data_IF_041381099494
#
_entry.id   IF_041381099494
#
_cell.length_a   1.000
_cell.length_b   1.000
_cell.length_c   1.000
_cell.angle_alpha   90.00
_cell.angle_beta   90.00
_cell.angle_gamma   90.00
#
_symmetry.space_group_name_H-M   'P 1'
#
loop_
_entity.id
_entity.type
_entity.pdbx_description
1 polymer ?
#
# COMPACT_ATOMS: atom_id res chain seq x y z
N UNK A 1 -34.52 -17.66 -20.45
CA UNK A 1 -33.07 -18.49 -20.53
C UNK A 1 -32.39 -18.23 -19.17
N UNK A 2 -31.82 -19.41 -18.61
CA UNK A 2 -31.44 -19.21 -17.26
C UNK A 2 -29.97 -19.71 -18.12
N UNK A 3 -29.13 -19.05 -17.05
CA UNK A 3 -27.76 -19.25 -17.71
C UNK A 3 -27.06 -19.83 -15.55
N UNK A 4 -26.51 -21.05 -15.95
CA UNK A 4 -25.92 -21.56 -14.39
C UNK A 4 -24.85 -20.70 -13.93
N UNK A 5 -24.95 -20.78 -12.29
CA UNK A 5 -23.91 -22.01 -12.03
C UNK A 5 -22.06 -21.09 -12.14
N UNK A 6 -21.72 -20.86 -10.57
CA UNK A 6 -20.99 -20.76 -9.44
C UNK A 6 -19.75 -21.19 -9.26
N UNK A 7 -19.15 -20.76 -8.50
CA UNK A 7 -17.91 -21.30 -7.46
C UNK A 7 -16.05 -21.36 -8.04
N UNK A 8 -15.49 -20.59 -7.13
CA UNK A 8 -14.43 -20.59 -6.19
C UNK A 8 -13.38 -21.12 -7.53
N UNK A 9 -12.34 -20.37 -7.33
CA UNK A 9 -10.72 -20.56 -6.90
C UNK A 9 -9.95 -20.20 -6.20
N UNK A 10 -9.69 -20.64 -5.15
CA UNK A 10 -9.00 -21.10 -3.80
C UNK A 10 -7.66 -21.45 -4.63
N UNK A 11 -6.49 -21.35 -4.90
CA UNK A 11 -5.65 -21.20 -5.65
C UNK A 11 -4.41 -21.09 -3.72
N UNK A 12 -4.63 -21.80 -2.69
CA UNK A 12 -3.57 -22.04 -1.65
C UNK A 12 -2.13 -22.80 -2.30
N UNK A 13 -0.95 -22.09 -2.40
CA UNK A 13 0.56 -23.03 -2.90
C UNK A 13 1.10 -22.99 -1.41
N UNK A 14 0.90 -24.00 -0.95
CA UNK A 14 1.66 -24.80 0.36
C UNK A 14 2.40 -25.17 -0.49
N UNK A 15 3.35 -25.20 -0.34
CA UNK A 15 4.68 -26.19 -0.75
C UNK A 15 5.84 -26.04 0.37
N UNK A 16 6.11 -27.08 1.24
CA UNK A 16 6.64 -27.18 2.27
C UNK A 16 8.14 -27.98 1.38
N UNK A 17 9.08 -26.76 1.64
CA UNK A 17 10.53 -27.56 1.27
C UNK A 17 11.32 -27.94 2.69
N UNK A 18 11.27 -28.78 3.38
CA UNK A 18 12.57 -29.07 4.08
C UNK A 18 13.76 -29.43 3.68
N UNK A 19 14.92 -28.66 4.83
CA UNK A 19 15.83 -28.78 5.22
C UNK A 19 16.88 -29.03 3.78
N UNK A 20 17.24 -28.09 3.29
CA UNK A 20 19.03 -28.20 2.71
C UNK A 20 19.95 -27.06 3.16
N UNK A 21 20.49 -26.89 4.47
CA UNK A 21 22.02 -26.46 4.70
C UNK A 21 21.33 -24.97 5.09
N UNK A 22 22.28 -24.90 6.19
CA UNK A 22 22.10 -23.91 6.76
C UNK A 22 23.87 -23.38 6.01
N UNK A 23 23.40 -22.63 5.24
CA UNK A 23 24.25 -20.84 4.72
C UNK A 23 23.72 -19.83 5.73
N UNK A 24 24.84 -19.36 5.79
CA UNK A 24 24.56 -18.11 6.46
C UNK A 24 23.49 -17.27 5.09
N UNK A 25 22.56 -16.99 5.67
CA UNK A 25 21.71 -16.24 4.77
C UNK A 25 21.79 -14.56 5.02
N UNK A 26 22.58 -14.34 3.73
CA UNK A 26 22.66 -12.54 3.38
C UNK A 26 20.95 -11.95 3.36
N UNK A 27 20.58 -12.46 4.70
CA UNK A 27 18.81 -11.53 4.97
C UNK A 27 19.22 -10.24 4.39
N UNK A 28 20.02 -9.34 4.48
CA UNK A 28 20.38 -8.16 4.24
C UNK A 28 19.81 -8.40 2.55
N UNK A 29 20.48 -8.49 1.28
CA UNK A 29 20.52 -9.13 0.20
C UNK A 29 19.15 -8.97 -0.32
N UNK A 30 18.40 -10.15 0.16
CA UNK A 30 16.53 -10.05 -0.16
C UNK A 30 15.86 -8.97 0.64
N UNK A 31 16.29 -8.55 1.59
CA UNK A 31 15.38 -7.65 1.97
C UNK A 31 15.84 -6.46 0.80
N UNK A 32 16.99 -5.98 0.47
CA UNK A 32 17.35 -5.19 -0.64
C UNK A 32 17.02 -4.95 -1.75
N UNK A 33 16.53 -6.19 -2.30
CA UNK A 33 16.34 -6.67 -3.40
C UNK A 33 14.86 -6.35 -3.51
N UNK A 34 13.75 -6.69 -2.10
CA UNK A 34 12.57 -6.33 -2.49
C UNK A 34 11.90 -4.94 -2.68
N UNK A 35 12.86 -4.12 -1.55
CA UNK A 35 12.73 -3.08 -1.49
C UNK A 35 13.03 -1.84 -2.75
N UNK A 36 14.06 -2.60 -2.71
CA UNK A 36 14.85 -1.97 -5.06
C UNK A 36 13.68 -2.15 -5.86
N UNK A 37 12.82 -3.34 -6.02
CA UNK A 37 11.88 -3.82 -6.56
C UNK A 37 10.89 -3.17 -6.56
N UNK A 38 10.25 -2.76 -5.46
CA UNK A 38 8.80 -1.94 -4.98
C UNK A 38 9.29 -0.73 -5.02
N UNK A 39 10.10 -0.14 -5.02
CA UNK A 39 10.17 1.19 -5.11
C UNK A 39 10.26 1.28 -6.72
N UNK A 40 11.58 0.88 -7.66
CA UNK A 40 11.27 1.10 -8.83
C UNK A 40 10.18 0.83 -9.73
N UNK A 41 8.87 -0.34 -9.06
CA UNK A 41 7.37 -0.36 -9.93
C UNK A 41 6.60 0.98 -9.35
N UNK A 42 6.59 1.54 -8.30
CA UNK A 42 6.03 3.03 -7.77
C UNK A 42 6.78 3.95 -8.43
N UNK A 43 7.92 4.48 -8.74
CA UNK A 43 8.80 5.42 -9.31
C UNK A 43 8.62 5.26 -10.91
N UNK A 44 8.47 4.31 -11.84
CA UNK A 44 8.20 4.09 -12.77
C UNK A 44 6.83 4.66 -13.44
N UNK A 45 5.86 4.24 -12.63
CA UNK A 45 4.09 4.88 -12.54
C UNK A 45 4.40 6.32 -12.24
N UNK A 46 5.35 6.93 -11.09
CA UNK A 46 5.30 8.14 -11.32
C UNK A 46 5.75 8.97 -12.41
N UNK A 47 7.11 8.64 -13.25
CA UNK A 47 7.54 9.01 -14.21
C UNK A 47 7.04 9.03 -15.26
N UNK A 48 5.84 7.88 -15.75
CA UNK A 48 5.47 7.63 -17.01
C UNK A 48 4.12 8.80 -16.58
N UNK A 49 3.45 9.18 -15.47
CA UNK A 49 2.97 9.95 -15.08
C UNK A 49 2.73 11.34 -15.54
N UNK A 50 4.41 11.72 -15.51
CA UNK A 50 4.70 13.39 -15.63
C UNK A 50 5.23 13.28 -16.95
N UNK A 51 6.40 12.03 -17.65
CA UNK A 51 6.57 12.35 -18.95
C UNK A 51 5.59 12.14 -20.08
N UNK A 52 4.70 11.01 -20.34
CA UNK A 52 3.37 11.59 -20.78
C UNK A 52 2.57 12.68 -21.12
N UNK A 53 2.44 13.70 -20.42
CA UNK A 53 1.91 14.65 -20.17
C UNK A 53 3.20 15.66 -20.94
N UNK A 54 3.98 16.13 -20.37
CA UNK A 54 5.23 16.43 -20.91
C UNK A 54 5.37 16.24 -22.64
N UNK A 55 5.78 14.86 -22.87
CA UNK A 55 6.22 14.37 -23.90
C UNK A 55 4.67 14.68 -24.98
N UNK A 56 3.92 14.59 -24.21
CA UNK A 56 2.59 14.62 -25.56
C UNK A 56 2.32 16.12 -25.19
N UNK A 57 2.09 16.89 -24.66
CA UNK A 57 2.22 18.45 -24.73
C UNK A 57 3.18 19.09 -25.74
N UNK A 58 4.21 18.27 -25.56
CA UNK A 58 5.47 18.74 -26.68
C UNK A 58 4.89 18.37 -28.20
N UNK A 59 4.57 17.29 -28.45
CA UNK A 59 4.41 16.78 -29.31
C UNK A 59 2.97 17.35 -29.94
N UNK A 60 1.70 17.46 -29.24
CA UNK A 60 0.86 18.06 -30.20
C UNK A 60 0.84 19.81 -30.77
N UNK A 61 1.88 20.44 -29.64
CA UNK A 61 2.19 21.77 -30.02
C UNK A 61 2.93 21.65 -31.43
N UNK A 62 3.86 20.78 -31.48
CA UNK A 62 4.72 20.68 -33.02
C UNK A 62 3.62 20.46 -33.93
N UNK A 63 2.49 19.39 -33.70
CA UNK A 63 1.59 19.15 -34.73
C UNK A 63 0.62 20.47 -35.36
N UNK A 64 0.04 21.10 -34.23
CA UNK A 64 -0.83 22.12 -34.52
C UNK A 64 -0.01 23.38 -35.00
N UNK A 65 1.31 23.59 -34.95
CA UNK A 65 1.58 25.26 -35.21
C UNK A 65 1.39 26.28 -34.96
N UNK A 66 0.42 26.30 -33.96
CA UNK A 66 -0.05 27.14 -32.99
C UNK A 66 0.67 27.92 -31.67
N UNK A 67 0.94 28.80 -31.55
CA UNK A 67 1.47 29.47 -30.36
C UNK A 67 1.49 28.91 -29.32
N UNK A 68 1.73 28.71 -28.38
CA UNK A 68 2.06 27.76 -27.04
C UNK A 68 1.13 27.49 -26.27
N UNK A 69 0.17 27.95 -26.43
CA UNK A 69 -1.21 27.94 -25.81
C UNK A 69 -1.25 25.97 -25.44
N UNK A 70 -0.96 24.99 -26.19
CA UNK A 70 -1.14 23.85 -25.92
C UNK A 70 0.25 23.15 -24.83
N UNK A 71 1.10 23.85 -24.63
CA UNK A 71 2.03 23.73 -24.19
C UNK A 71 1.68 24.38 -22.38
N UNK A 72 1.01 25.05 -22.19
CA UNK A 72 0.24 25.35 -21.41
C UNK A 72 -0.73 24.74 -20.88
N UNK A 73 -1.44 24.03 -21.96
CA UNK A 73 -2.70 22.96 -21.22
C UNK A 73 -2.02 21.91 -20.43
N UNK A 74 -1.36 21.45 -21.24
CA UNK A 74 -0.46 20.07 -21.00
C UNK A 74 0.32 20.61 -19.70
N UNK A 75 0.80 21.71 -19.46
CA UNK A 75 1.27 21.74 -18.03
C UNK A 75 0.18 21.90 -16.96
N UNK A 76 -0.54 22.63 -17.06
CA UNK A 76 -2.01 22.84 -16.30
C UNK A 76 -2.15 21.27 -16.29
N UNK A 77 -2.49 20.36 -17.01
CA UNK A 77 -3.24 18.96 -16.94
C UNK A 77 -2.12 18.33 -16.07
N UNK A 78 -0.46 18.70 -15.88
CA UNK A 78 0.39 18.14 -15.60
C UNK A 78 -0.23 18.08 -13.83
N UNK A 79 0.29 19.68 -14.01
CA UNK A 79 -0.22 20.18 -12.15
C UNK A 79 -1.95 19.28 -11.82
N UNK A 80 -2.54 19.39 -12.24
CA UNK A 80 -3.69 18.73 -12.12
C UNK A 80 -3.24 17.13 -11.70
N UNK A 81 -2.83 16.17 -12.80
CA UNK A 81 -2.72 15.23 -12.47
C UNK A 81 -1.60 14.88 -11.24
N UNK A 82 -0.82 15.48 -10.70
CA UNK A 82 0.45 15.65 -9.41
C UNK A 82 -0.86 15.87 -8.38
N UNK A 83 -2.40 16.92 -8.39
CA UNK A 83 -2.88 16.64 -7.52
C UNK A 83 -3.78 15.57 -7.28
N UNK A 84 -4.33 14.96 -8.24
CA UNK A 84 -4.82 14.25 -8.41
C UNK A 84 -4.49 13.00 -7.54
N UNK A 85 -3.52 12.42 -7.89
CA UNK A 85 -2.44 11.01 -7.55
C UNK A 85 -1.81 11.75 -5.83
N UNK A 86 -1.93 12.55 -5.47
CA UNK A 86 -1.88 13.49 -4.26
C UNK A 86 -2.74 12.81 -3.28
N UNK A 87 -4.36 13.43 -3.58
CA UNK A 87 -5.33 13.10 -3.22
C UNK A 87 -5.60 11.45 -3.28
N UNK A 88 -5.34 11.12 -3.95
CA UNK A 88 -5.65 9.33 -4.31
C UNK A 88 -4.59 8.62 -2.90
N UNK A 89 -3.10 9.33 -3.06
CA UNK A 89 -2.33 8.31 -1.91
C UNK A 89 -2.92 8.64 -0.57
N UNK A 90 -3.77 10.16 -0.16
CA UNK A 90 -3.85 10.28 1.48
C UNK A 90 -5.33 9.79 1.52
N UNK A 91 -6.36 9.44 0.39
CA UNK A 91 -7.50 8.38 0.73
C UNK A 91 -7.06 6.86 0.60
N UNK A 92 -5.97 6.54 0.26
CA UNK A 92 -5.58 5.14 0.57
C UNK A 92 -4.98 5.18 2.06
N UNK A 93 -4.24 6.18 2.31
CA UNK A 93 -3.64 6.31 3.64
C UNK A 93 -4.55 6.29 4.78
N UNK A 94 -5.69 6.96 4.84
CA UNK A 94 -6.67 7.16 5.63
C UNK A 94 -7.92 5.91 5.86
N UNK A 95 -7.93 4.98 4.12
CA UNK A 95 -7.96 3.96 4.48
C UNK A 95 -7.57 3.10 5.82
N UNK A 96 -6.15 3.24 5.60
CA UNK A 96 -5.57 2.13 6.25
C UNK A 96 -5.63 2.34 7.93
N UNK A 97 -5.74 3.62 8.10
CA UNK A 97 -5.46 4.51 9.43
C UNK A 97 -6.84 4.38 10.66
N UNK A 98 -7.65 4.39 8.95
CA UNK A 98 -9.66 4.14 9.79
C UNK A 98 -9.81 2.64 10.21
N UNK A 99 -8.84 1.34 9.63
CA UNK A 99 -8.93 0.21 10.41
C UNK A 99 -7.80 0.07 11.16
N UNK A 100 -6.33 0.21 11.29
CA UNK A 100 -6.13 0.29 12.67
C UNK A 100 -6.29 1.28 13.65
N UNK A 101 -7.28 2.05 13.28
CA UNK A 101 -8.01 3.13 14.78
C UNK A 101 -9.37 2.56 15.19
N UNK A 102 -9.29 0.93 14.71
CA UNK A 102 -10.94 0.80 15.10
C UNK A 102 -10.48 -0.73 15.91
N UNK A 103 -9.20 -0.69 15.53
CA UNK A 103 -8.38 -2.30 15.98
C UNK A 103 -8.02 -1.79 17.68
N UNK A 104 -7.65 -0.85 17.62
CA UNK A 104 -7.14 -0.38 19.16
C UNK A 104 -7.81 -0.05 20.10
N UNK A 105 -9.39 -0.47 20.07
CA UNK A 105 -9.89 -0.52 21.32
C UNK A 105 -10.03 -1.48 21.99
N UNK A 106 -9.15 -1.74 22.44
CA UNK A 106 -8.37 -2.22 23.58
C UNK A 106 -9.79 -2.07 24.38
N UNK A 107 -10.47 -3.82 24.66
CA UNK A 107 -11.16 -4.12 25.72
C UNK A 107 -10.04 -4.23 27.28
N UNK A 108 -11.22 -3.10 27.18
CA UNK A 108 -10.93 -2.58 28.69
C UNK A 108 -11.79 -3.56 29.68
N UNK A 109 -10.75 -5.06 29.83
CA UNK A 109 -11.62 -5.56 30.53
C UNK A 109 -11.12 -5.35 32.28
N UNK A 110 -12.34 -4.30 32.47
CA UNK A 110 -12.21 -4.31 34.39
C UNK A 110 -12.91 -5.85 34.51
N UNK A 111 -12.10 -6.75 34.85
CA UNK A 111 -12.73 -8.09 35.72
C UNK A 111 -11.17 -8.66 35.35
N UNK A 112 -10.10 -8.48 36.26
CA UNK A 112 -9.28 -9.26 36.50
C UNK A 112 -8.16 -8.80 37.71
N UNK A 113 -9.14 -8.02 38.53
CA UNK A 113 -7.78 -8.21 39.66
C UNK A 113 -9.05 -8.21 41.19
N UNK A 114 -9.39 -9.82 41.37
CA UNK A 114 -9.55 -9.87 42.81
C UNK A 114 -8.82 -10.97 42.94
N UNK A 115 -7.64 -10.14 44.04
CA UNK A 115 -6.69 -10.24 44.74
C UNK A 115 -6.88 -10.36 46.29
N UNK A 116 -7.72 -11.57 46.18
CA UNK A 116 -7.62 -12.07 47.58
C UNK A 116 -7.02 -11.44 48.92
N UNK A 117 -7.65 -10.93 50.00
CA UNK A 117 -7.84 -10.66 51.25
C UNK A 117 -7.57 -12.14 52.01
N UNK A 118 -6.31 -12.55 51.93
CA UNK A 118 -6.05 -14.06 52.70
C UNK A 118 -4.77 -13.44 53.63
N UNK A 119 -5.20 -13.13 54.46
CA UNK A 119 -4.27 -13.44 55.86
C UNK A 119 -5.26 -12.70 57.65
N UNK A 120 -5.96 -13.52 57.89
CA UNK A 120 -6.00 -12.85 59.01
C UNK A 120 -6.79 -14.10 60.07
N UNK A 121 -6.01 -15.61 60.32
CA UNK A 121 -6.50 -16.03 61.39
C UNK A 121 -5.41 -16.50 61.80
N UNK A 122 -4.41 -15.82 62.84
CA UNK A 122 -3.42 -16.50 63.61
C UNK A 122 -4.30 -16.13 65.32
N UNK A 123 -4.81 -17.20 65.19
CA UNK A 123 -4.52 -17.29 66.65
C UNK A 123 -3.29 -17.25 68.03
N UNK A 124 -3.24 -17.09 68.75
CA UNK A 124 -3.30 -17.27 69.92
C UNK A 124 -3.62 -16.97 71.00
#
# INVERSE_FOLDING_TARGET
>A
MAKSQTTSTTASVNSTQSAKLTQPVDRTDASQKIFMSTMLGMSWQMAIAVLVPTVGGYKLDAIYGTTPYLTIIGLLLALAGMVAIVVRAIKNLNKYMLLVASETVVPTDKAATSNKTYKEKRTV
#
